data_IF_077627302194
#
_entry.id   IF_077627302194
#
_cell.length_a   1.000
_cell.length_b   1.000
_cell.length_c   1.000
_cell.angle_alpha   90.00
_cell.angle_beta   90.00
_cell.angle_gamma   90.00
#
_symmetry.space_group_name_H-M   'P 1'
#
loop_
_entity.id
_entity.type
_entity.pdbx_description
1 polymer ?
#
# COMPACT_ATOMS: atom_id res chain seq x y z
N UNK A 1 -85.36 -25.13 -19.75
CA UNK A 1 -84.24 -24.58 -18.81
C UNK A 1 -83.49 -25.89 -17.75
N UNK A 2 -82.30 -25.69 -19.26
CA UNK A 2 -81.09 -26.45 -18.32
C UNK A 2 -79.58 -25.57 -19.34
N UNK A 3 -79.94 -24.79 -19.95
CA UNK A 3 -78.58 -24.02 -19.64
C UNK A 3 -78.00 -23.29 -18.72
N UNK A 4 -78.39 -22.66 -17.62
CA UNK A 4 -78.18 -22.17 -16.70
C UNK A 4 -77.19 -23.32 -15.64
N UNK A 5 -77.42 -24.73 -15.49
CA UNK A 5 -76.87 -25.07 -14.76
C UNK A 5 -75.41 -25.65 -15.23
N UNK A 6 -75.44 -25.67 -16.73
CA UNK A 6 -73.95 -26.42 -16.85
C UNK A 6 -72.80 -24.91 -17.39
N UNK A 7 -73.20 -23.38 -17.13
CA UNK A 7 -72.48 -22.49 -17.08
C UNK A 7 -72.18 -22.39 -15.65
N UNK A 8 -72.92 -22.82 -14.71
CA UNK A 8 -72.55 -22.20 -13.40
C UNK A 8 -71.54 -23.60 -13.05
N UNK A 9 -71.81 -24.84 -13.11
CA UNK A 9 -70.98 -26.33 -12.84
C UNK A 9 -69.68 -25.74 -13.76
N UNK A 10 -69.41 -24.86 -14.66
CA UNK A 10 -68.41 -24.69 -15.55
C UNK A 10 -67.45 -23.41 -15.03
N UNK A 11 -67.96 -22.88 -13.99
CA UNK A 11 -67.17 -22.17 -12.96
C UNK A 11 -66.56 -22.05 -12.04
N UNK A 12 -66.48 -23.83 -11.78
CA UNK A 12 -65.72 -24.55 -10.72
C UNK A 12 -64.26 -24.07 -10.74
N UNK A 13 -63.84 -23.03 -11.51
CA UNK A 13 -62.24 -23.23 -11.62
C UNK A 13 -61.21 -22.43 -10.39
N UNK A 14 -60.82 -22.88 -9.99
CA UNK A 14 -59.76 -22.41 -8.59
C UNK A 14 -59.55 -20.58 -9.33
N UNK A 15 -59.13 -19.85 -8.39
CA UNK A 15 -58.95 -18.99 -8.76
C UNK A 15 -57.30 -18.77 -8.56
N UNK A 16 -56.83 -18.02 -9.03
CA UNK A 16 -55.19 -18.07 -9.56
C UNK A 16 -54.66 -17.80 -8.08
N UNK A 17 -53.84 -18.96 -7.90
CA UNK A 17 -53.26 -18.77 -6.48
C UNK A 17 -51.83 -17.87 -6.41
N UNK A 18 -51.43 -16.65 -5.79
CA UNK A 18 -50.47 -16.48 -5.96
C UNK A 18 -48.75 -16.86 -4.92
N UNK A 19 -48.39 -17.40 -5.64
CA UNK A 19 -46.96 -18.40 -5.02
C UNK A 19 -46.17 -17.03 -4.56
N UNK A 20 -45.56 -16.67 -3.49
CA UNK A 20 -44.79 -16.02 -3.09
C UNK A 20 -43.28 -16.61 -3.70
N UNK A 21 -42.43 -15.78 -4.76
CA UNK A 21 -41.58 -16.57 -4.52
C UNK A 21 -40.36 -15.34 -4.48
N UNK A 22 -39.12 -15.35 -3.79
CA UNK A 22 -38.49 -14.80 -3.45
C UNK A 22 -36.99 -15.03 -4.46
N UNK A 23 -36.50 -16.44 -5.02
CA UNK A 23 -35.89 -16.54 -5.55
C UNK A 23 -35.27 -15.72 -6.40
N UNK A 24 -35.49 -14.42 -6.88
CA UNK A 24 -35.36 -13.34 -7.64
C UNK A 24 -34.34 -12.13 -6.55
N UNK A 25 -34.61 -12.48 -5.56
CA UNK A 25 -33.80 -11.75 -4.40
C UNK A 25 -32.70 -12.17 -3.54
N UNK A 26 -32.64 -13.36 -3.91
CA UNK A 26 -32.21 -14.80 -3.51
C UNK A 26 -31.14 -14.65 -4.32
N UNK A 27 -31.04 -14.76 -5.72
CA UNK A 27 -30.61 -14.65 -6.85
C UNK A 27 -29.85 -13.33 -7.13
N UNK A 28 -29.92 -12.01 -6.45
CA UNK A 28 -29.37 -11.08 -6.13
C UNK A 28 -28.24 -10.61 -5.27
N UNK A 29 -28.43 -11.13 -3.97
CA UNK A 29 -28.08 -11.46 -2.83
C UNK A 29 -26.91 -12.54 -2.79
N UNK A 30 -26.92 -13.47 -3.64
CA UNK A 30 -25.83 -14.59 -4.36
C UNK A 30 -24.84 -13.78 -4.93
N UNK A 31 -25.27 -13.12 -6.06
CA UNK A 31 -24.45 -12.27 -6.98
C UNK A 31 -23.94 -10.94 -6.02
N UNK A 32 -24.33 -10.24 -5.30
CA UNK A 32 -23.78 -9.17 -4.51
C UNK A 32 -22.52 -9.92 -3.47
N UNK A 33 -23.06 -10.64 -2.70
CA UNK A 33 -22.28 -11.87 -1.94
C UNK A 33 -20.88 -12.23 -2.68
N UNK A 34 -20.83 -12.61 -3.99
CA UNK A 34 -20.09 -13.19 -4.54
C UNK A 34 -19.11 -11.99 -5.31
N UNK A 35 -19.74 -11.12 -5.77
CA UNK A 35 -18.97 -9.90 -5.88
C UNK A 35 -18.37 -9.37 -4.70
N UNK A 36 -19.09 -9.04 -3.49
CA UNK A 36 -17.73 -8.76 -2.02
C UNK A 36 -16.72 -9.21 -1.95
N UNK A 37 -17.25 -10.90 -2.35
CA UNK A 37 -15.86 -11.66 -1.71
C UNK A 37 -14.95 -11.54 -3.02
N UNK A 38 -15.12 -11.14 -3.99
CA UNK A 38 -14.65 -10.99 -5.41
C UNK A 38 -13.41 -9.75 -5.19
N UNK A 39 -13.94 -8.64 -4.92
CA UNK A 39 -13.65 -7.25 -4.55
C UNK A 39 -12.90 -7.43 -3.01
N UNK A 40 -13.13 -8.07 -2.22
CA UNK A 40 -12.20 -8.54 -0.84
C UNK A 40 -10.91 -9.26 -1.07
N UNK A 41 -11.09 -10.58 -1.79
CA UNK A 41 -9.76 -11.17 -2.65
C UNK A 41 -8.97 -10.25 -3.11
N UNK A 42 -9.34 -9.22 -4.46
CA UNK A 42 -8.83 -8.73 -5.22
C UNK A 42 -8.08 -7.58 -4.16
N UNK A 43 -8.31 -6.89 -3.44
CA UNK A 43 -8.32 -5.36 -2.75
C UNK A 43 -6.91 -6.65 -1.34
N UNK A 44 -7.08 -7.20 -0.95
CA UNK A 44 -5.93 -7.84 -0.07
C UNK A 44 -4.85 -7.93 -1.20
N UNK A 45 -5.33 -9.29 -2.60
CA UNK A 45 -3.83 -9.72 -3.13
C UNK A 45 -3.14 -7.63 -3.60
N UNK A 46 -3.91 -6.87 -4.01
CA UNK A 46 -3.49 -5.71 -4.35
C UNK A 46 -2.74 -4.78 -3.44
N UNK A 47 -3.01 -5.48 -2.12
CA UNK A 47 -2.33 -4.30 -0.72
C UNK A 47 -0.95 -5.35 -0.83
N UNK A 48 -0.89 -6.56 -0.66
CA UNK A 48 0.02 -7.11 -0.88
C UNK A 48 1.55 -6.83 -1.99
N UNK A 49 1.17 -6.60 -2.90
CA UNK A 49 2.16 -6.55 -4.00
C UNK A 49 2.41 -4.89 -3.75
N UNK A 50 2.01 -4.25 -2.73
CA UNK A 50 1.70 -3.06 -2.94
C UNK A 50 3.02 -2.80 -1.75
N UNK A 51 2.92 -3.43 -0.50
CA UNK A 51 3.74 -3.93 0.64
C UNK A 51 5.10 -4.08 0.19
N UNK A 52 4.72 -5.30 -0.86
CA UNK A 52 6.05 -5.96 -1.23
C UNK A 52 7.31 -4.70 -1.92
N UNK A 53 6.13 -4.07 -2.79
CA UNK A 53 6.86 -3.06 -3.83
C UNK A 53 7.80 -1.94 -3.25
N UNK A 54 6.84 -1.49 -1.89
CA UNK A 54 7.86 -0.28 -0.98
C UNK A 54 9.15 -1.55 -0.38
N UNK A 55 8.87 -2.06 0.37
CA UNK A 55 10.13 -3.00 0.70
C UNK A 55 11.31 -3.28 -0.21
N UNK A 56 11.13 -3.62 -1.00
CA UNK A 56 11.67 -3.99 -2.73
C UNK A 56 13.05 -1.94 -2.37
N UNK A 57 11.83 -1.67 -2.60
CA UNK A 57 12.45 0.36 -2.83
C UNK A 57 13.33 0.23 -1.51
N UNK A 58 12.65 0.65 -0.60
CA UNK A 58 13.87 0.50 0.96
C UNK A 58 14.94 -0.46 0.65
N UNK A 59 15.05 -1.84 0.61
CA UNK A 59 15.93 -2.57 0.54
C UNK A 59 17.37 -1.51 -0.70
N UNK A 60 16.74 -1.22 -1.68
CA UNK A 60 17.64 -0.57 -2.88
C UNK A 60 18.28 0.72 -2.40
N UNK A 61 17.37 1.75 -1.44
CA UNK A 61 17.76 2.98 -1.16
C UNK A 61 18.84 2.63 0.21
N UNK A 62 18.63 1.60 0.87
CA UNK A 62 19.50 0.84 1.75
C UNK A 62 20.86 0.53 1.66
N UNK A 63 20.90 -0.58 0.00
CA UNK A 63 22.17 -0.78 -0.48
C UNK A 63 23.01 0.45 -1.00
N UNK A 64 22.04 1.49 -1.53
CA UNK A 64 22.80 2.90 -2.25
C UNK A 64 23.50 3.75 -1.03
N UNK A 65 22.94 3.61 0.19
CA UNK A 65 23.42 4.31 1.47
C UNK A 65 25.05 3.43 1.69
N UNK A 66 24.84 1.79 1.86
CA UNK A 66 26.12 1.51 2.32
C UNK A 66 26.73 1.37 1.03
N UNK A 67 26.78 1.72 -0.06
CA UNK A 67 27.84 1.75 -1.18
C UNK A 67 28.61 3.24 -1.18
N UNK A 68 28.04 3.81 -0.26
CA UNK A 68 29.04 5.71 -0.83
C UNK A 68 30.07 5.59 -0.05
N UNK A 69 31.05 5.72 -0.59
CA UNK A 69 32.84 6.14 -0.63
C UNK A 69 33.53 6.85 -0.53
N UNK A 70 32.60 7.89 -0.22
CA UNK A 70 33.15 9.16 0.33
C UNK A 70 34.13 10.02 -0.84
N UNK A 71 34.65 9.16 -1.99
CA UNK A 71 35.37 10.10 -3.16
C UNK A 71 35.21 11.21 -2.90
N UNK A 72 34.08 11.61 -3.52
CA UNK A 72 33.67 13.04 -3.91
C UNK A 72 32.23 13.24 -2.74
N UNK A 73 33.00 13.71 -1.92
CA UNK A 73 32.18 14.65 -0.31
C UNK A 73 30.98 15.11 -1.01
N UNK A 74 30.76 15.83 -2.01
CA UNK A 74 29.75 16.47 -2.32
C UNK A 74 28.41 15.92 -3.36
N UNK A 75 28.79 14.84 -4.16
CA UNK A 75 28.41 13.82 -4.84
C UNK A 75 27.36 12.50 -3.68
N UNK A 76 28.60 12.49 -2.79
CA UNK A 76 28.03 11.33 -1.62
C UNK A 76 27.28 12.05 -0.46
N UNK A 77 27.33 13.67 -0.19
CA UNK A 77 26.17 13.77 0.52
C UNK A 77 25.15 14.23 -0.23
N UNK A 78 25.11 14.78 -1.17
CA UNK A 78 23.93 14.42 -1.82
C UNK A 78 22.84 13.42 -2.02
N UNK A 79 24.14 12.33 -2.06
CA UNK A 79 23.24 10.85 -2.42
C UNK A 79 22.69 10.22 -0.99
N UNK A 80 23.86 10.58 -0.02
CA UNK A 80 23.03 10.18 1.35
C UNK A 80 21.80 10.78 1.86
N UNK A 81 21.99 12.49 1.61
CA UNK A 81 20.42 13.30 1.98
C UNK A 81 19.37 12.75 1.02
N UNK A 82 19.76 12.26 -0.25
CA UNK A 82 18.50 11.75 -0.91
C UNK A 82 18.14 10.51 -0.39
N UNK A 83 18.78 9.30 -0.06
CA UNK A 83 18.63 8.24 0.15
C UNK A 83 17.73 8.23 1.50
N UNK A 84 18.36 8.32 2.65
CA UNK A 84 18.21 8.92 4.07
C UNK A 84 16.36 9.54 3.43
N UNK A 85 16.43 9.93 2.97
CA UNK A 85 15.18 11.07 3.55
C UNK A 85 14.02 10.20 2.84
N UNK A 86 13.95 9.26 1.42
CA UNK A 86 13.69 8.08 1.06
C UNK A 86 13.11 6.98 1.46
N UNK A 87 14.12 6.72 2.72
CA UNK A 87 14.63 5.91 3.93
C UNK A 87 13.43 6.45 4.98
N UNK A 88 13.18 7.51 5.74
CA UNK A 88 12.43 8.40 6.71
C UNK A 88 11.34 8.20 6.69
N UNK A 89 10.47 6.86 6.49
CA UNK A 89 8.81 6.82 6.18
C UNK A 89 8.13 7.24 7.63
N UNK A 90 9.02 6.84 8.91
CA UNK A 90 8.14 6.27 10.17
C UNK A 90 8.72 7.65 10.60
N UNK A 91 8.33 8.04 12.02
CA UNK A 91 8.10 9.24 12.85
C UNK A 91 9.96 8.87 13.54
N UNK A 92 10.82 7.72 13.96
CA UNK A 92 11.66 7.45 14.11
C UNK A 92 12.82 7.86 13.14
N UNK A 93 12.68 7.55 12.07
CA UNK A 93 13.54 7.49 11.21
C UNK A 93 13.87 9.36 10.39
N UNK A 94 12.43 9.72 10.43
CA UNK A 94 12.55 11.17 10.64
C UNK A 94 13.39 12.02 11.42
N UNK A 95 13.33 11.01 13.04
CA UNK A 95 13.93 12.28 13.77
C UNK A 95 15.24 11.99 13.51
N UNK A 96 15.79 10.60 13.57
CA UNK A 96 16.93 10.20 13.36
C UNK A 96 17.49 10.98 11.76
N UNK A 97 17.01 11.14 10.59
CA UNK A 97 17.32 11.97 9.32
C UNK A 97 17.28 13.25 9.42
N UNK A 98 16.38 14.32 10.58
CA UNK A 98 16.69 15.71 10.56
C UNK A 98 18.13 15.92 11.97
N UNK A 99 18.54 14.89 12.35
CA UNK A 99 19.65 15.11 13.29
C UNK A 99 20.86 14.76 12.26
N UNK A 100 20.93 14.40 11.34
CA UNK A 100 21.91 13.90 9.99
C UNK A 100 21.83 14.77 9.04
N UNK A 101 20.81 15.10 8.52
CA UNK A 101 20.76 15.89 7.12
C UNK A 101 21.40 17.47 7.37
N UNK A 102 21.68 18.62 8.94
CA UNK A 102 22.08 19.38 8.64
C UNK A 102 23.95 19.30 8.83
N UNK A 103 24.32 17.97 9.24
CA UNK A 103 25.52 17.48 8.77
C UNK A 103 26.17 17.12 7.49
N UNK A 104 25.37 16.38 6.90
CA UNK A 104 25.48 16.22 5.31
C UNK A 104 25.35 17.76 4.41
N UNK A 105 24.52 18.77 5.00
CA UNK A 105 24.29 20.26 4.81
C UNK A 105 25.63 20.67 4.16
N UNK A 106 26.55 21.42 5.26
CA UNK A 106 28.48 21.58 4.77
C UNK A 106 28.61 21.44 3.73
N UNK A 107 28.22 20.17 3.22
CA UNK A 107 29.21 19.55 2.09
C UNK A 107 28.49 19.47 0.54
N UNK A 108 27.37 20.17 1.06
CA UNK A 108 26.40 20.17 -0.55
C UNK A 108 26.39 21.19 -1.25
N UNK A 109 26.90 22.27 -1.10
CA UNK A 109 26.78 23.81 -1.78
C UNK A 109 28.14 24.27 -2.32
N UNK A 110 28.87 23.94 -1.25
CA UNK A 110 30.60 24.68 -1.17
C UNK A 110 31.23 23.96 -2.86
N UNK A 111 31.98 24.82 -3.59
CA UNK A 111 32.65 24.63 -4.83
C UNK A 111 33.56 23.91 -4.64
N UNK A 112 34.54 23.93 -3.62
CA UNK A 112 35.71 23.26 -3.18
C UNK A 112 34.67 22.30 -1.68
N UNK A 113 35.10 21.46 -1.35
CA UNK A 113 34.69 20.42 -0.34
C UNK A 113 35.90 19.59 0.43
N UNK A 114 35.72 20.05 1.70
CA UNK A 114 36.70 18.92 2.21
C UNK A 114 35.93 18.02 2.63
N UNK A 115 37.62 16.84 2.87
CA UNK A 115 36.79 15.64 3.14
C UNK A 115 35.96 15.37 4.30
N UNK A 116 34.77 14.46 4.53
CA UNK A 116 34.01 14.59 5.01
C UNK A 116 34.56 13.85 6.57
N UNK A 117 33.64 14.90 7.76
CA UNK A 117 34.80 14.69 9.22
C UNK A 117 34.02 13.36 9.40
N UNK A 118 34.51 12.53 10.53
CA UNK A 118 34.13 10.90 11.28
C UNK A 118 33.41 10.99 11.68
N UNK A 119 32.32 11.82 12.56
CA UNK A 119 31.49 12.16 13.12
C UNK A 119 30.00 11.85 11.94
N UNK A 120 30.30 12.78 10.99
CA UNK A 120 29.30 12.86 10.50
C UNK A 120 28.76 11.07 9.33
N UNK A 121 30.26 10.61 9.18
CA UNK A 121 30.17 9.25 8.46
C UNK A 121 29.79 8.39 9.39
N UNK A 122 29.94 7.99 11.23
CA UNK A 122 29.69 7.42 11.89
C UNK A 122 28.15 7.60 11.90
N UNK A 123 27.43 9.14 12.11
CA UNK A 123 26.25 9.25 12.40
C UNK A 123 25.33 8.69 10.77
N UNK A 124 25.82 9.11 9.59
CA UNK A 124 25.28 7.99 8.83
C UNK A 124 25.17 6.19 9.28
N UNK A 125 26.38 5.96 9.10
CA UNK A 125 26.51 4.78 9.79
C UNK A 125 25.74 4.15 10.31
N UNK A 126 25.17 4.71 11.94
CA UNK A 126 24.53 4.53 12.63
C UNK A 126 23.06 4.68 12.27
N UNK A 127 22.60 5.61 11.54
CA UNK A 127 21.13 5.75 10.47
C UNK A 127 21.49 4.44 9.62
N UNK A 128 21.93 4.17 8.92
CA UNK A 128 21.86 2.83 8.22
C UNK A 128 22.09 1.64 8.97
N UNK A 129 22.63 1.79 10.08
CA UNK A 129 22.55 0.28 11.09
C UNK A 129 20.46 0.06 11.33
N UNK A 130 20.40 1.23 12.08
CA UNK A 130 19.27 1.16 12.19
C UNK A 130 18.11 0.57 11.16
N UNK A 131 18.14 1.33 10.17
CA UNK A 131 17.72 1.02 9.01
C UNK A 131 17.47 -0.22 9.12
N UNK A 132 18.96 -0.66 8.41
CA UNK A 132 18.96 -2.21 8.40
C UNK A 132 18.01 -3.34 9.51
N UNK A 133 18.29 -3.18 10.51
CA UNK A 133 17.40 -3.46 11.48
C UNK A 133 15.93 -3.46 11.31
N UNK A 134 15.49 -2.72 9.67
CA UNK A 134 13.74 -2.14 10.02
C UNK A 134 13.35 -3.32 8.65
N UNK A 135 14.47 -3.33 8.17
CA UNK A 135 13.75 -3.58 6.44
C UNK A 135 14.31 -5.05 5.92
#
# INVERSE_FOLDING_TARGET
>A
MNEDNISTQLRDIKPLLEIPDSSYYIYWGLILFATLLLLGILFFIAKKLWDNRQLNLAKGYLEALKKIDWKDPKKSAYNATYYARLLATDERSKKMFSQLEPMLEQYKYKKEVSEVDTETKNKLNLYVQVADERV
#
